data_IF_418906685836
#
_entry.id   IF_418906685836
#
_cell.length_a   1.000
_cell.length_b   1.000
_cell.length_c   1.000
_cell.angle_alpha   90.00
_cell.angle_beta   90.00
_cell.angle_gamma   90.00
#
_symmetry.space_group_name_H-M   'P 1'
#
loop_
_entity.id
_entity.type
_entity.pdbx_description
1 polymer ?
#
# COMPACT_ATOMS: atom_id res chain seq x y z
N UNK A 1 18.99 -38.72 17.05
CA UNK A 1 18.88 -37.50 16.49
C UNK A 1 17.27 -36.59 16.10
N UNK A 2 16.76 -35.93 16.24
CA UNK A 2 15.63 -35.12 16.18
C UNK A 2 15.95 -34.09 15.25
N UNK A 3 16.19 -34.04 14.08
CA UNK A 3 16.27 -33.02 13.06
C UNK A 3 15.07 -32.26 13.27
N UNK A 4 15.47 -31.25 14.61
CA UNK A 4 14.83 -29.99 14.19
C UNK A 4 14.83 -29.33 13.13
N UNK A 5 13.38 -29.15 12.22
CA UNK A 5 13.37 -28.72 11.00
C UNK A 5 13.51 -27.47 11.07
N UNK A 6 14.80 -26.65 11.00
CA UNK A 6 14.99 -25.12 11.32
C UNK A 6 13.86 -24.20 10.56
N UNK A 7 12.94 -23.65 10.70
CA UNK A 7 12.10 -22.42 10.10
C UNK A 7 12.72 -21.78 9.27
N UNK A 8 12.96 -21.64 8.39
CA UNK A 8 13.66 -20.50 7.64
C UNK A 8 12.89 -19.24 7.83
N UNK A 9 13.62 -18.27 8.60
CA UNK A 9 13.77 -17.28 9.72
C UNK A 9 14.46 -16.27 8.55
N UNK A 10 13.88 -15.32 8.45
CA UNK A 10 14.87 -14.18 7.62
C UNK A 10 14.97 -13.58 8.47
N UNK A 11 16.49 -12.71 8.36
CA UNK A 11 17.21 -11.59 8.72
C UNK A 11 16.28 -10.30 9.28
N UNK A 12 16.53 -9.59 10.22
CA UNK A 12 15.95 -8.31 10.10
C UNK A 12 16.29 -7.36 9.10
N UNK A 13 17.31 -7.02 8.52
CA UNK A 13 17.94 -6.44 7.61
C UNK A 13 17.33 -6.91 5.96
N UNK A 14 17.23 -8.45 6.44
CA UNK A 14 16.08 -9.07 4.74
C UNK A 14 14.49 -8.84 5.12
N UNK A 15 13.86 -8.77 6.30
CA UNK A 15 12.24 -8.30 6.41
C UNK A 15 12.53 -6.46 5.89
N UNK A 16 13.13 -5.59 6.45
CA UNK A 16 13.41 -4.44 5.90
C UNK A 16 13.81 -4.54 4.52
N UNK A 17 14.43 -4.69 4.08
CA UNK A 17 14.42 -5.13 2.67
C UNK A 17 13.14 -5.72 1.70
N UNK A 18 12.89 -5.98 1.50
CA UNK A 18 11.28 -6.91 1.52
C UNK A 18 9.90 -5.56 1.33
N UNK A 19 10.62 -5.16 2.64
CA UNK A 19 9.45 -3.88 3.07
C UNK A 19 9.66 -3.03 2.17
N UNK A 20 10.93 -1.98 1.93
CA UNK A 20 11.29 -1.18 1.31
C UNK A 20 10.97 -1.26 0.09
N UNK A 21 11.42 -2.79 -0.51
CA UNK A 21 11.14 -2.96 -2.09
C UNK A 21 9.83 -2.69 -2.53
N UNK A 22 8.95 -3.37 -1.68
CA UNK A 22 7.23 -3.49 -1.53
C UNK A 22 6.65 -1.98 -1.89
N UNK A 23 7.22 -1.42 -0.33
CA UNK A 23 6.77 -0.20 -0.43
C UNK A 23 7.05 0.95 -1.95
N UNK A 24 8.52 1.21 -2.27
CA UNK A 24 8.99 1.75 -3.22
C UNK A 24 8.08 1.12 -4.78
N UNK A 25 8.18 0.23 -5.05
CA UNK A 25 7.50 -0.42 -6.25
C UNK A 25 6.38 -0.28 -6.40
N UNK A 26 5.08 -0.93 -5.14
CA UNK A 26 4.06 -0.26 -5.53
C UNK A 26 3.48 0.96 -5.45
N UNK A 27 3.91 1.92 -4.25
CA UNK A 27 3.89 3.06 -4.19
C UNK A 27 3.98 3.71 -5.66
N UNK A 28 5.49 4.09 -6.06
CA UNK A 28 5.68 4.71 -7.55
C UNK A 28 4.83 4.13 -8.55
N UNK A 29 4.12 2.54 -8.50
CA UNK A 29 3.67 1.77 -9.35
C UNK A 29 2.01 2.97 -9.60
N UNK A 30 1.58 3.28 -7.95
CA UNK A 30 0.04 3.63 -8.34
C UNK A 30 0.66 5.39 -8.37
N UNK A 31 1.23 6.07 -7.98
CA UNK A 31 1.61 7.26 -8.94
C UNK A 31 1.45 7.63 -10.04
N UNK A 32 1.63 6.10 -10.80
CA UNK A 32 1.61 6.54 -12.69
C UNK A 32 0.32 5.73 -12.97
N UNK A 33 -0.76 4.93 -12.11
CA UNK A 33 -1.96 4.49 -12.35
C UNK A 33 -2.62 5.31 -12.33
N UNK A 34 -2.55 6.29 -11.62
CA UNK A 34 -3.67 7.51 -10.96
C UNK A 34 -3.65 9.00 -12.77
N UNK A 35 -2.05 8.46 -12.93
CA UNK A 35 -2.13 9.35 -13.82
C UNK A 35 -2.69 8.90 -15.55
N UNK A 36 -3.07 7.39 -15.06
CA UNK A 36 -3.66 6.95 -16.70
C UNK A 36 -5.46 6.90 -16.46
N UNK A 37 -5.59 7.97 -17.80
CA UNK A 37 -7.12 7.72 -17.87
C UNK A 37 -8.22 6.92 -17.61
N UNK A 38 -9.17 6.47 -17.13
CA UNK A 38 -9.95 5.18 -17.54
C UNK A 38 -10.87 5.38 -18.50
N UNK A 39 -11.34 4.56 -19.59
CA UNK A 39 -11.89 4.63 -20.79
C UNK A 39 -13.39 4.07 -20.62
N UNK A 40 -14.23 4.74 -20.59
CA UNK A 40 -15.99 3.91 -20.92
C UNK A 40 -16.08 3.56 -22.19
N UNK A 41 -16.35 2.30 -22.33
CA UNK A 41 -16.71 1.16 -23.22
C UNK A 41 -18.51 1.13 -23.06
N UNK A 42 -19.16 2.05 -22.99
CA UNK A 42 -20.72 1.91 -23.30
C UNK A 42 -21.12 1.71 -21.36
N UNK A 43 -22.06 0.88 -21.02
CA UNK A 43 -22.20 0.14 -19.47
C UNK A 43 -20.88 -0.25 -18.42
N UNK A 44 -19.77 -0.30 -19.00
CA UNK A 44 -18.13 -1.35 -19.18
C UNK A 44 -17.60 0.11 -18.73
N UNK A 45 -16.98 0.57 -17.65
CA UNK A 45 -15.81 1.15 -17.14
C UNK A 45 -14.50 0.36 -17.44
N UNK A 46 -13.39 0.37 -18.25
CA UNK A 46 -12.24 -0.08 -18.25
C UNK A 46 -11.56 1.01 -17.55
N UNK A 47 -11.40 1.08 -15.97
CA UNK A 47 -10.58 1.47 -15.13
C UNK A 47 -9.10 1.07 -14.87
N UNK A 48 -8.31 1.02 -14.67
CA UNK A 48 -7.32 1.00 -14.07
C UNK A 48 -7.33 0.89 -12.84
N UNK A 49 -7.81 -0.01 -11.57
CA UNK A 49 -8.19 0.44 -10.09
C UNK A 49 -7.10 0.41 -9.54
N UNK A 50 -5.85 -0.21 -9.92
CA UNK A 50 -4.41 -0.41 -9.14
C UNK A 50 -3.55 -1.67 -10.30
N UNK A 51 -2.32 -1.44 -10.37
CA UNK A 51 -1.66 -2.46 -10.47
C UNK A 51 -1.37 -3.65 -9.68
N UNK A 52 -2.27 -4.41 -9.19
CA UNK A 52 -2.60 -5.04 -7.89
C UNK A 52 -1.16 -6.25 -8.80
N UNK A 53 -0.83 -6.47 -9.56
CA UNK A 53 0.07 -7.56 -10.21
C UNK A 53 1.38 -7.36 -9.40
N UNK A 54 1.41 -6.27 -9.15
CA UNK A 54 3.27 -5.72 -8.45
C UNK A 54 3.47 -6.54 -7.20
N UNK A 55 2.32 -5.59 -5.85
CA UNK A 55 2.34 -6.40 -4.58
C UNK A 55 2.08 -8.00 -4.62
N UNK A 56 1.21 -8.19 -5.40
CA UNK A 56 0.82 -9.87 -5.02
C UNK A 56 1.99 -10.81 -5.75
N UNK A 57 3.11 -10.24 -6.94
CA UNK A 57 4.63 -11.14 -7.27
C UNK A 57 5.33 -10.83 -6.17
N UNK A 58 5.47 -9.51 -5.48
CA UNK A 58 6.14 -9.57 -4.27
C UNK A 58 5.66 -10.56 -3.31
N UNK A 59 3.98 -10.69 -2.48
CA UNK A 59 3.65 -11.48 -1.81
C UNK A 59 3.82 -13.26 -1.99
N UNK A 60 4.07 -13.27 -3.14
CA UNK A 60 4.36 -14.83 -3.65
C UNK A 60 5.79 -14.58 -3.32
N UNK A 61 6.83 -14.08 -4.05
CA UNK A 61 8.27 -14.52 -4.10
C UNK A 61 8.75 -14.22 -2.73
N UNK A 62 8.03 -13.26 -2.00
CA UNK A 62 9.00 -12.84 -0.68
C UNK A 62 8.04 -13.44 0.84
N UNK A 63 8.71 -12.80 1.45
CA UNK A 63 7.92 -12.56 2.56
C UNK A 63 6.63 -12.37 2.48
N UNK A 64 5.45 -12.67 2.65
CA UNK A 64 4.00 -12.14 2.40
C UNK A 64 3.32 -10.67 3.04
N UNK A 65 4.05 -11.15 4.40
CA UNK A 65 3.53 -10.24 5.52
C UNK A 65 4.05 -8.69 5.46
N UNK A 66 5.31 -8.79 5.20
CA UNK A 66 6.60 -7.27 5.03
C UNK A 66 6.28 -6.70 3.39
N UNK A 67 5.79 -7.66 2.42
CA UNK A 67 5.61 -7.34 0.96
C UNK A 67 4.15 -6.70 1.44
N UNK A 68 3.07 -7.15 2.04
CA UNK A 68 1.65 -6.72 1.68
C UNK A 68 1.34 -5.41 2.51
N UNK A 69 2.31 -5.23 3.98
CA UNK A 69 2.36 -3.81 4.82
C UNK A 69 3.15 -2.99 3.70
N UNK A 70 4.17 -3.15 3.72
CA UNK A 70 5.52 -2.82 2.70
C UNK A 70 4.58 -1.86 1.18
N UNK A 71 4.04 -2.55 0.55
CA UNK A 71 2.72 -2.38 -0.52
C UNK A 71 1.70 -1.37 -0.03
N UNK A 72 0.93 -1.73 0.87
CA UNK A 72 0.01 -1.17 1.54
C UNK A 72 0.70 0.40 1.84
N UNK A 73 1.48 0.28 2.62
CA UNK A 73 2.38 1.59 3.01
C UNK A 73 2.54 2.38 2.10
N UNK A 74 3.24 1.91 1.06
CA UNK A 74 3.57 2.54 -0.29
C UNK A 74 2.53 3.53 -0.99
N UNK A 75 1.42 2.70 -1.40
CA UNK A 75 0.24 3.69 -1.72
C UNK A 75 0.22 4.61 -0.77
N UNK A 76 -0.39 4.33 0.95
CA UNK A 76 -1.04 5.47 1.65
C UNK A 76 0.44 6.74 1.15
N UNK A 77 1.46 6.45 1.25
CA UNK A 77 2.52 7.85 0.97
C UNK A 77 2.44 8.23 -0.38
N UNK A 78 2.74 6.78 -1.12
CA UNK A 78 3.07 7.61 -2.91
C UNK A 78 1.67 8.03 -3.84
N UNK A 79 0.80 7.30 -3.55
CA UNK A 79 -0.71 7.20 -3.92
C UNK A 79 -1.51 8.37 -3.04
N UNK A 80 -1.77 8.44 -2.14
CA UNK A 80 -2.64 9.42 -1.65
C UNK A 80 -1.60 10.60 -0.88
N UNK A 81 -0.41 10.66 -0.05
CA UNK A 81 0.23 11.87 0.57
C UNK A 81 0.84 12.76 -0.67
N UNK A 82 1.48 11.80 -1.65
CA UNK A 82 2.24 12.93 -2.07
C UNK A 82 1.36 13.33 -3.07
N UNK A 83 -0.07 12.25 -4.22
CA UNK A 83 -0.57 13.35 -4.63
C UNK A 83 -1.93 14.44 -4.09
N UNK A 84 -1.46 14.79 -2.60
CA UNK A 84 -2.31 15.65 -2.03
C UNK A 84 -3.90 14.81 -1.62
N UNK A 85 -4.20 14.29 -2.13
CA UNK A 85 -5.68 13.59 -2.00
C UNK A 85 -6.10 12.24 -0.23
N UNK A 86 -5.11 12.92 0.21
CA UNK A 86 -5.07 11.57 1.52
C UNK A 86 -6.06 12.09 2.63
N UNK A 87 -7.20 11.26 2.54
CA UNK A 87 -8.17 11.66 3.21
C UNK A 87 -8.42 10.86 4.81
N UNK A 88 -7.39 10.81 5.40
CA UNK A 88 -7.11 10.50 6.57
C UNK A 88 -7.64 9.07 7.10
N UNK A 89 -8.69 9.22 7.95
CA UNK A 89 -9.05 7.67 8.52
C UNK A 89 -9.48 6.78 7.57
N UNK A 90 -9.91 7.32 6.02
CA UNK A 90 -10.56 5.92 5.28
C UNK A 90 -9.61 5.58 4.33
N UNK A 91 -8.14 6.38 4.34
CA UNK A 91 -7.20 5.65 3.84
C UNK A 91 -6.64 4.22 4.85
N UNK A 92 -6.61 4.10 6.05
CA UNK A 92 -6.55 3.15 6.86
C UNK A 92 -7.48 1.93 6.61
N UNK A 93 -8.88 2.29 5.80
CA UNK A 93 -9.73 0.78 5.88
C UNK A 93 -8.97 0.33 4.59
N UNK A 94 -8.44 1.05 3.22
CA UNK A 94 -8.23 0.72 2.53
C UNK A 94 -6.75 -0.16 2.38
N UNK A 95 -5.45 0.47 3.23
CA UNK A 95 -4.10 -0.07 3.76
C UNK A 95 -5.12 -1.06 4.73
N UNK A 96 -5.94 -1.39 5.49
CA UNK A 96 -6.17 -2.90 6.21
C UNK A 96 -6.90 -3.71 5.01
N UNK A 97 -7.45 -3.19 4.59
CA UNK A 97 -8.04 -4.27 3.53
C UNK A 97 -7.08 -5.03 2.34
N UNK A 98 -6.18 -3.88 1.62
CA UNK A 98 -5.11 -4.33 0.68
C UNK A 98 -4.56 -4.93 1.64
N UNK A 99 -3.95 -4.81 2.19
CA UNK A 99 -2.36 -5.74 3.37
C UNK A 99 -3.06 -7.11 3.91
N UNK A 100 -4.63 -6.85 4.52
CA UNK A 100 -5.16 -8.19 4.40
C UNK A 100 -5.37 -8.98 3.09
N UNK A 101 -5.88 -8.96 1.96
CA UNK A 101 -5.86 -9.49 0.73
C UNK A 101 -4.50 -9.87 0.12
N UNK A 102 -3.07 -9.22 0.16
CA UNK A 102 -2.36 -9.36 -0.59
C UNK A 102 -1.60 -10.37 0.24
N UNK A 103 -1.50 -10.35 1.56
CA UNK A 103 -1.22 -11.15 2.97
C UNK A 103 -2.09 -12.74 2.45
N UNK A 104 -2.97 -12.81 2.48
CA UNK A 104 -3.93 -13.92 1.88
C UNK A 104 -3.76 -14.73 0.92
N UNK A 105 -3.28 -13.69 0.03
CA UNK A 105 -2.75 -13.87 -1.69
C UNK A 105 -1.54 -15.06 -1.48
N UNK A 106 -0.53 -14.44 -0.99
CA UNK A 106 0.88 -14.20 -1.00
C UNK A 106 0.69 -16.23 -0.42
N UNK A 107 0.25 -16.03 0.75
CA UNK A 107 0.24 -17.14 1.83
C UNK A 107 -0.11 -18.39 0.75
N UNK A 108 -1.19 -18.03 0.26
CA UNK A 108 -2.04 -19.65 -0.86
C UNK A 108 -0.58 -19.58 -1.47
N UNK A 109 -0.04 -19.27 -2.08
CA UNK A 109 0.60 -20.03 -3.31
C UNK A 109 1.97 -20.64 -2.49
N UNK A 110 2.06 -22.05 -2.70
CA UNK A 110 3.36 -22.61 -2.11
C UNK A 110 4.57 -23.17 -3.04
N UNK A 111 3.98 -22.84 -4.25
CA UNK A 111 5.07 -23.17 -5.88
C UNK A 111 4.47 -21.95 -6.62
N UNK A 112 5.43 -20.95 -6.73
CA UNK A 112 5.59 -19.80 -7.43
C UNK A 112 5.94 -20.37 -9.34
N UNK A 113 6.45 -21.35 -9.31
CA UNK A 113 6.66 -21.93 -10.90
C UNK A 113 5.37 -22.50 -11.16
N UNK A 114 4.16 -23.61 -10.22
CA UNK A 114 2.82 -23.58 -10.41
C UNK A 114 2.02 -22.70 -10.96
N UNK A 115 1.78 -22.39 -12.23
CA UNK A 115 1.13 -21.42 -12.93
C UNK A 115 -0.71 -21.43 -12.26
N UNK A 116 -0.84 -22.50 -12.10
CA UNK A 116 -2.08 -22.97 -11.83
C UNK A 116 -2.75 -22.04 -10.12
N UNK A 117 -1.56 -22.48 -9.51
CA UNK A 117 -1.50 -21.80 -7.68
C UNK A 117 -1.68 -20.17 -8.05
N UNK A 118 -0.09 -19.73 -8.71
CA UNK A 118 -0.32 -18.40 -9.08
C UNK A 118 -1.61 -17.71 -9.50
N UNK A 119 -1.74 -18.05 -10.61
CA UNK A 119 -3.51 -17.75 -11.14
C UNK A 119 -4.58 -17.76 -10.30
N UNK A 120 -4.42 -18.83 -9.35
CA UNK A 120 -5.93 -18.98 -8.00
C UNK A 120 -5.53 -18.19 -6.85
N UNK A 121 -4.41 -17.68 -6.75
CA UNK A 121 -3.81 -16.64 -5.68
C UNK A 121 -4.12 -15.60 -5.99
N UNK A 122 -3.99 -14.49 -7.92
CA UNK A 122 -3.80 -13.50 -8.21
C UNK A 122 -5.85 -13.30 -7.98
N UNK A 123 -6.64 -14.70 -8.57
CA UNK A 123 -7.88 -13.70 -8.64
C UNK A 123 -8.53 -14.04 -7.01
N UNK A 124 -7.67 -14.86 -5.71
CA UNK A 124 -8.16 -14.71 -4.42
C UNK A 124 -8.09 -13.23 -3.66
N UNK A 125 -6.44 -12.96 -4.29
CA UNK A 125 -6.79 -11.57 -3.61
C UNK A 125 -7.29 -10.06 -3.78
N UNK A 126 -7.34 -10.42 -5.26
CA UNK A 126 -8.53 -9.25 -5.65
C UNK A 126 -9.86 -9.64 -5.18
N UNK A 127 -10.37 -10.39 -5.47
CA UNK A 127 -11.71 -10.92 -4.59
C UNK A 127 -11.77 -11.03 -3.32
N UNK A 128 -10.94 -10.90 -2.32
CA UNK A 128 -10.90 -10.75 -0.91
C UNK A 128 -11.07 -9.32 -0.44
N UNK A 129 -10.09 -8.30 -1.44
CA UNK A 129 -9.60 -6.93 -1.26
C UNK A 129 -11.50 -6.47 -2.23
N UNK A 130 -11.34 -6.77 -2.75
CA UNK A 130 -13.04 -5.83 -3.63
C UNK A 130 -14.41 -6.12 -2.75
N UNK A 131 -14.15 -7.28 -2.21
CA UNK A 131 -15.34 -7.87 -1.31
C UNK A 131 -15.34 -7.14 -0.06
N UNK A 132 -13.84 -7.30 0.77
CA UNK A 132 -14.42 -6.22 2.04
C UNK A 132 -14.15 -4.69 1.53
N UNK A 133 -13.75 -4.40 0.50
CA UNK A 133 -14.45 -2.64 0.35
C UNK A 133 -16.06 -2.56 0.02
N UNK A 134 -16.27 -2.99 -1.13
CA UNK A 134 -17.75 -3.31 -1.29
C UNK A 134 -18.48 -3.70 0.00
N UNK A 135 -18.40 -4.50 0.67
CA UNK A 135 -19.25 -4.74 2.19
C UNK A 135 -18.61 -3.38 3.24
N UNK A 136 -18.08 -2.81 2.91
CA UNK A 136 -17.81 -1.93 3.99
C UNK A 136 -18.27 -0.25 3.19
N UNK A 137 -18.57 -0.29 2.15
CA UNK A 137 -19.30 0.70 1.19
C UNK A 137 -20.71 0.38 1.40
N UNK A 138 -21.17 -1.09 1.00
CA UNK A 138 -22.81 -1.62 1.24
C UNK A 138 -23.43 -0.85 2.96
N UNK A 139 -22.35 -1.43 3.83
CA UNK A 139 -22.61 -0.82 5.42
C UNK A 139 -22.51 0.55 5.42
N UNK A 140 -21.88 1.73 4.70
CA UNK A 140 -22.43 2.70 5.48
C UNK A 140 -23.37 3.19 5.33
N UNK A 141 -23.75 2.77 3.85
CA UNK A 141 -25.22 3.37 3.13
C UNK A 141 -26.06 3.05 4.27
N UNK A 142 -25.93 1.53 5.03
CA UNK A 142 -26.92 0.87 6.07
C UNK A 142 -27.37 1.90 7.35
N UNK A 143 -25.49 1.83 7.25
CA UNK A 143 -25.93 2.23 9.06
C UNK A 143 -25.86 4.38 8.90
N UNK A 144 -26.13 5.00 7.35
CA UNK A 144 -26.53 5.97 7.31
C UNK A 144 -25.50 7.33 7.67
N UNK A 145 -24.13 6.88 7.34
CA UNK A 145 -23.36 7.67 7.33
C UNK A 145 -22.80 8.48 6.06
N UNK A 146 -23.36 8.01 4.74
CA UNK A 146 -23.19 8.61 3.50
C UNK A 146 -24.71 9.19 3.04
N UNK A 147 -25.04 10.43 2.64
CA UNK A 147 -26.10 10.93 2.16
C UNK A 147 -26.14 10.51 0.32
N UNK A 148 -26.69 9.21 0.43
CA UNK A 148 -26.93 9.46 -1.48
C UNK A 148 -28.52 10.43 -1.44
N UNK A 149 -28.13 11.27 -2.30
CA UNK A 149 -28.85 12.49 -3.06
C UNK A 149 -30.16 11.71 -3.64
N UNK A 150 -31.18 11.29 -2.61
CA UNK A 150 -32.80 10.91 -3.15
C UNK A 150 -33.23 9.91 -4.28
N UNK A 151 -33.36 8.94 -3.79
CA UNK A 151 -34.03 7.93 -4.62
C UNK A 151 -34.67 7.29 -3.81
N UNK A 152 -35.94 6.69 -2.64
CA UNK A 152 -36.97 5.53 -2.02
C UNK A 152 -36.41 4.40 -3.25
N UNK A 153 -36.02 3.35 -2.50
CA UNK A 153 -35.13 2.04 -2.91
C UNK A 153 -33.97 1.84 -2.70
N UNK A 154 -33.46 2.99 -1.76
CA UNK A 154 -31.70 3.63 -1.96
C UNK A 154 -30.61 2.18 -0.81
N UNK A 155 -31.24 1.24 -0.17
CA UNK A 155 -30.56 0.12 0.60
C UNK A 155 -30.61 -0.72 -0.57
N UNK A 156 -31.48 -1.01 -1.22
CA UNK A 156 -31.46 -2.16 -2.11
C UNK A 156 -30.60 -2.04 -3.41
N UNK A 157 -30.62 -1.02 -4.03
CA UNK A 157 -30.64 -0.18 -5.23
C UNK A 157 -28.96 -0.43 -5.21
N UNK A 158 -28.02 0.25 -3.57
CA UNK A 158 -26.34 -0.06 -3.46
C UNK A 158 -26.40 -1.12 -3.28
N UNK A 159 -26.80 -2.05 -2.67
CA UNK A 159 -26.31 -3.47 -2.79
C UNK A 159 -25.93 -4.11 -4.60
N UNK A 160 -27.29 -3.38 -5.09
CA UNK A 160 -26.91 -3.76 -6.69
C UNK A 160 -25.92 -3.11 -7.53
N UNK A 161 -25.81 -1.94 -7.10
CA UNK A 161 -24.63 -1.13 -7.88
C UNK A 161 -23.01 -1.40 -7.34
N UNK A 162 -23.03 -1.74 -5.98
CA UNK A 162 -21.64 -1.99 -5.12
C UNK A 162 -21.50 -3.48 -5.94
N UNK A 163 -22.66 -4.64 -5.98
CA UNK A 163 -21.91 -5.85 -6.49
C UNK A 163 -21.71 -5.62 -7.65
N UNK A 164 -22.57 -5.04 -8.66
CA UNK A 164 -22.10 -4.77 -10.07
C UNK A 164 -20.83 -4.09 -10.22
N UNK A 165 -19.97 -3.70 -9.57
CA UNK A 165 -18.83 -2.82 -9.57
C UNK A 165 -17.89 -3.63 -9.36
N UNK A 166 -17.79 -4.41 -8.09
CA UNK A 166 -17.39 -5.46 -7.79
C UNK A 166 -17.14 -6.74 -8.65
N UNK A 167 -18.32 -7.03 -9.31
CA UNK A 167 -18.57 -8.44 -10.66
C UNK A 167 -17.32 -7.80 -11.56
N UNK A 168 -17.66 -6.13 -11.97
CA UNK A 168 -16.71 -5.67 -13.38
C UNK A 168 -15.44 -5.61 -12.87
N UNK A 169 -15.08 -5.41 -11.61
CA UNK A 169 -13.65 -4.78 -10.91
C UNK A 169 -12.88 -6.39 -10.83
N UNK A 170 -13.44 -7.50 -10.62
CA UNK A 170 -13.09 -8.45 -10.23
C UNK A 170 -12.84 -9.57 -12.17
N UNK A 171 -14.10 -8.81 -12.85
CA UNK A 171 -13.33 -9.66 -14.11
C UNK A 171 -12.95 -8.78 -15.30
N UNK A 172 -12.60 -7.70 -14.83
CA UNK A 172 -11.83 -6.84 -16.11
C UNK A 172 -10.55 -6.42 -15.23
N UNK A 173 -10.60 -5.77 -14.27
CA UNK A 173 -9.39 -5.04 -13.97
C UNK A 173 -8.71 -6.60 -13.28
N UNK A 174 -8.92 -7.41 -12.40
CA UNK A 174 -8.50 -8.24 -12.05
C UNK A 174 -7.82 -9.24 -12.91
N UNK A 175 -8.75 -9.70 -14.24
CA UNK A 175 -7.75 -10.68 -15.01
C UNK A 175 -6.99 -9.83 -16.03
N UNK A 176 -7.73 -8.70 -16.14
CA UNK A 176 -6.01 -7.88 -17.15
C UNK A 176 -5.08 -7.84 -16.61
N UNK A 177 -4.99 -6.77 -15.48
CA UNK A 177 -4.34 -6.03 -14.89
C UNK A 177 -3.46 -6.81 -13.31
N UNK A 178 -4.02 -7.85 -12.99
CA UNK A 178 -3.76 -8.60 -11.72
C UNK A 178 -3.16 -9.98 -12.19
N UNK A 179 -4.67 -10.89 -13.10
CA UNK A 179 -4.16 -12.28 -13.00
C UNK A 179 -3.23 -12.65 -14.47
N UNK A 180 -3.39 -11.86 -15.43
CA UNK A 180 -2.20 -12.21 -16.75
C UNK A 180 -0.73 -11.35 -16.21
N UNK A 181 -0.92 -10.37 -15.84
CA UNK A 181 0.30 -9.95 -15.77
C UNK A 181 1.16 -10.87 -14.66
N UNK A 182 0.62 -10.95 -13.12
CA UNK A 182 1.32 -12.29 -12.44
C UNK A 182 1.22 -13.28 -12.82
N UNK A 183 0.50 -13.80 -13.86
CA UNK A 183 0.74 -15.42 -14.38
C UNK A 183 2.24 -15.04 -15.20
N UNK A 184 2.46 -13.70 -16.14
CA UNK A 184 3.70 -13.99 -16.82
C UNK A 184 4.88 -13.82 -16.02
N UNK A 185 4.78 -12.88 -14.56
CA UNK A 185 5.98 -12.03 -14.14
C UNK A 185 6.43 -13.20 -12.75
N UNK A 186 5.18 -14.14 -11.94
CA UNK A 186 5.94 -14.81 -11.12
C UNK A 186 6.81 -15.38 -11.48
N UNK A 187 6.94 -16.61 -12.33
CA UNK A 187 7.71 -17.46 -12.95
C UNK A 187 8.72 -17.01 -13.39
N UNK A 188 8.85 -15.81 -13.90
CA UNK A 188 9.40 -15.03 -14.37
C UNK A 188 10.70 -15.10 -13.87
N UNK A 189 10.52 -14.43 -12.06
CA UNK A 189 11.39 -13.34 -11.65
C UNK A 189 11.67 -14.72 -10.17
N UNK A 190 10.94 -15.48 -10.09
CA UNK A 190 11.31 -16.48 -9.04
C UNK A 190 13.06 -17.18 -9.32
N UNK A 191 13.55 -17.14 -8.34
CA UNK A 191 14.97 -17.34 -8.30
C UNK A 191 16.13 -16.31 -9.12
N UNK A 192 15.16 -15.36 -9.37
CA UNK A 192 16.84 -14.23 -9.78
C UNK A 192 16.40 -12.74 -8.93
N UNK A 193 15.56 -12.85 -8.03
CA UNK A 193 15.36 -11.44 -7.90
C UNK A 193 15.67 -11.89 -5.64
N UNK A 194 15.10 -12.94 -5.55
CA UNK A 194 15.45 -13.49 -4.24
C UNK A 194 16.96 -13.56 -3.61
N UNK A 195 17.92 -14.00 -4.72
CA UNK A 195 18.92 -14.14 -4.61
C UNK A 195 19.85 -12.34 -4.46
N UNK A 196 19.61 -11.54 -4.93
CA UNK A 196 19.90 -10.17 -5.39
C UNK A 196 19.37 -9.80 -3.82
N UNK A 197 18.17 -9.84 -3.18
CA UNK A 197 18.69 -9.85 -1.46
C UNK A 197 19.11 -10.21 -0.44
N UNK A 198 19.86 -11.34 -1.50
CA UNK A 198 20.64 -11.62 -0.42
C UNK A 198 19.54 -13.17 0.42
N UNK A 199 18.97 -13.52 -0.38
CA UNK A 199 17.43 -14.72 0.36
C UNK A 199 17.94 -15.85 -0.19
N UNK A 200 17.28 -16.87 -0.15
CA UNK A 200 17.19 -18.15 -0.80
C UNK A 200 15.68 -18.11 -1.54
N UNK A 201 15.66 -18.49 -2.79
CA UNK A 201 14.05 -18.58 -3.24
C UNK A 201 13.62 -19.31 -2.77
N UNK A 202 12.25 -19.11 -2.74
CA UNK A 202 10.82 -19.61 -2.21
C UNK A 202 10.55 -20.83 -2.37
N UNK A 203 11.00 -21.70 -1.40
CA UNK A 203 10.60 -23.76 -1.55
C UNK A 203 9.27 -24.30 -1.44
N UNK A 204 8.98 -25.30 -1.60
CA UNK A 204 7.71 -24.99 -1.49
C UNK A 204 7.83 -26.18 0.20
N UNK A 205 8.67 -26.27 0.58
CA UNK A 205 8.95 -26.44 1.95
C UNK A 205 9.13 -25.35 3.18
N UNK A 206 9.25 -24.54 2.87
CA UNK A 206 8.60 -23.60 3.48
C UNK A 206 7.44 -22.91 3.62
N UNK A 207 6.87 -24.07 4.54
CA UNK A 207 5.61 -24.14 5.29
C UNK A 207 5.48 -23.00 6.06
N UNK A 208 4.95 -21.97 5.40
CA UNK A 208 3.75 -21.14 5.63
C UNK A 208 2.61 -22.21 5.70
N UNK A 209 2.26 -22.36 6.82
CA UNK A 209 1.40 -23.72 7.17
C UNK A 209 0.34 -23.05 6.81
N UNK A 210 -0.60 -23.48 5.59
CA UNK A 210 -2.07 -22.81 5.03
C UNK A 210 -2.59 -23.67 6.08
N UNK A 211 -2.30 -24.78 6.78
CA UNK A 211 -3.52 -25.49 7.85
C UNK A 211 -3.58 -24.83 9.26
N UNK A 212 -2.16 -24.17 9.38
CA UNK A 212 -2.21 -22.84 10.95
C UNK A 212 -2.32 -21.67 10.36
N UNK A 213 -2.34 -21.27 9.14
CA UNK A 213 -2.28 -19.78 8.67
C UNK A 213 -3.97 -19.74 8.46
N UNK A 214 -4.44 -20.11 7.44
CA UNK A 214 -5.84 -20.44 7.17
C UNK A 214 -6.32 -21.04 8.21
N UNK A 215 -6.28 -21.46 9.67
CA UNK A 215 -6.67 -21.72 10.60
C UNK A 215 -7.79 -20.71 11.43
N UNK A 216 -8.44 -21.25 12.56
CA UNK A 216 -9.65 -20.19 12.45
C UNK A 216 -8.82 -19.25 13.17
N UNK A 217 -7.48 -18.54 14.06
CA UNK A 217 -6.48 -17.21 13.85
C UNK A 217 -6.84 -16.60 12.76
N UNK A 218 -6.39 -16.54 11.80
CA UNK A 218 -6.82 -15.49 10.91
C UNK A 218 -8.17 -15.27 10.59
N UNK A 219 -8.75 -16.26 10.13
CA UNK A 219 -10.47 -15.86 9.97
C UNK A 219 -10.25 -14.99 11.64
N UNK A 220 -10.43 -15.41 12.27
CA UNK A 220 -10.94 -14.36 13.46
C UNK A 220 -10.15 -13.35 13.51
N UNK A 221 -8.65 -13.04 13.06
CA UNK A 221 -7.78 -11.69 13.17
C UNK A 221 -8.77 -10.88 11.61
N UNK A 222 -9.03 -11.54 10.96
CA UNK A 222 -9.31 -11.31 9.46
C UNK A 222 -10.61 -10.15 10.07
N UNK A 223 -11.60 -10.74 9.92
CA UNK A 223 -12.88 -10.30 10.88
C UNK A 223 -12.48 -9.02 11.70
N UNK A 224 -11.67 -9.35 12.53
CA UNK A 224 -11.72 -8.51 13.67
C UNK A 224 -10.93 -7.35 12.72
N UNK A 225 -10.25 -7.14 12.09
CA UNK A 225 -9.17 -6.47 10.75
C UNK A 225 -10.24 -5.92 10.06
N UNK A 226 -11.19 -6.61 9.32
CA UNK A 226 -12.54 -5.68 8.48
C UNK A 226 -13.31 -4.87 9.56
N UNK A 227 -13.75 -5.42 11.14
CA UNK A 227 -14.23 -4.83 11.10
C UNK A 227 -13.43 -3.25 11.99
N UNK A 228 -12.10 -3.57 12.12
CA UNK A 228 -11.19 -2.17 12.43
C UNK A 228 -11.44 -1.07 11.53
N UNK A 229 -11.06 -1.87 10.22
CA UNK A 229 -11.34 -1.14 8.80
C UNK A 229 -12.47 -0.01 8.25
N UNK A 230 -13.91 -0.99 8.80
CA UNK A 230 -15.07 -0.63 8.87
C UNK A 230 -14.82 0.25 9.82
N UNK A 231 -14.73 0.54 11.13
CA UNK A 231 -14.73 1.33 12.34
C UNK A 231 -13.55 2.57 11.75
N UNK A 232 -12.80 2.25 11.45
CA UNK A 232 -12.22 3.28 10.84
C UNK A 232 -12.18 4.54 9.79
N UNK A 233 -13.38 3.71 8.51
CA UNK A 233 -13.56 4.10 7.63
C UNK A 233 -15.15 4.85 8.08
N UNK A 234 -15.89 4.52 9.27
CA UNK A 234 -17.08 5.24 9.51
C UNK A 234 -16.73 6.50 10.62
N UNK A 235 -15.84 6.30 10.78
CA UNK A 235 -14.96 7.52 11.91
C UNK A 235 -14.21 8.61 10.78
N UNK A 236 -13.86 8.19 9.21
CA UNK A 236 -13.63 9.52 8.37
C UNK A 236 -14.98 10.04 7.91
N UNK A 237 -15.96 9.14 7.72
CA UNK A 237 -17.42 9.99 6.95
C UNK A 237 -18.51 10.44 8.15
N UNK A 238 -18.18 9.90 9.68
CA UNK A 238 -19.08 10.70 10.34
C UNK A 238 -18.39 11.94 10.85
N UNK A 239 -17.75 12.79 9.97
CA UNK A 239 -16.96 13.88 10.89
C UNK A 239 -16.61 14.15 11.81
N UNK A 240 -15.73 13.12 12.73
CA UNK A 240 -15.07 12.59 13.51
C UNK A 240 -13.87 12.74 13.19
N UNK A 241 -13.34 13.19 12.25
CA UNK A 241 -11.50 13.74 12.39
C UNK A 241 -11.00 14.77 13.23
N UNK A 242 -10.20 13.62 14.04
CA UNK A 242 -9.78 13.92 14.93
C UNK A 242 -8.46 14.95 14.72
N UNK A 243 -7.78 14.77 12.93
CA UNK A 243 -6.87 15.30 12.76
C UNK A 243 -7.20 15.51 11.29
N UNK A 244 -8.01 16.94 11.19
CA UNK A 244 -8.17 17.27 9.60
C UNK A 244 -6.30 17.76 9.52
N UNK A 245 -6.03 16.43 8.60
CA UNK A 245 -5.03 17.26 7.85
C UNK A 245 -4.56 18.59 6.75
N UNK A 246 -5.86 19.08 6.58
CA UNK A 246 -6.25 20.31 5.73
C UNK A 246 -6.94 21.20 7.39
N UNK A 247 -5.25 21.10 7.86
CA UNK A 247 -6.17 22.87 9.14
C UNK A 247 -5.97 23.98 7.93
N UNK A 248 -6.99 24.46 7.49
CA UNK A 248 -6.37 25.55 7.41
C UNK A 248 -6.49 26.18 8.10
N UNK A 249 -4.91 26.82 8.34
CA UNK A 249 -4.84 27.44 9.47
C UNK A 249 -4.56 28.92 9.46
N UNK A 250 -4.94 29.49 7.99
CA UNK A 250 -5.40 30.41 7.56
C UNK A 250 -7.01 30.93 8.30
N UNK A 251 -7.92 29.99 8.12
CA UNK A 251 -9.06 30.76 8.28
C UNK A 251 -9.09 30.40 9.65
N UNK A 252 -8.05 29.48 10.85
CA UNK A 252 -8.37 29.37 12.33
C UNK A 252 -7.22 30.40 13.37
N UNK A 253 -6.23 30.92 12.23
CA UNK A 253 -5.41 32.08 12.81
C UNK A 253 -5.25 33.50 11.82
N UNK A 254 -6.14 33.44 10.81
CA UNK A 254 -5.74 34.46 10.09
C UNK A 254 -4.59 34.77 9.16
N UNK A 255 -4.89 35.53 8.07
CA UNK A 255 -3.80 36.27 7.05
C UNK A 255 -2.02 36.26 7.99
N UNK A 256 -2.26 36.82 9.13
CA UNK A 256 -1.31 36.48 9.94
C UNK A 256 -0.07 35.96 10.17
N UNK A 257 -0.72 34.59 10.39
CA UNK A 257 -0.28 32.97 10.40
C UNK A 257 1.05 32.89 8.61
N UNK A 258 0.71 33.51 7.59
CA UNK A 258 1.34 33.70 6.66
C UNK A 258 2.80 34.47 7.03
N UNK A 259 3.10 35.03 7.69
CA UNK A 259 4.16 35.74 7.88
C UNK A 259 4.72 35.39 9.31
N UNK A 260 4.14 34.63 9.98
CA UNK A 260 4.83 33.59 10.58
C UNK A 260 5.50 32.80 9.80
N UNK A 261 5.10 31.57 9.14
CA UNK A 261 5.64 30.62 8.17
C UNK A 261 7.15 31.49 7.40
N UNK A 262 6.93 32.35 6.69
CA UNK A 262 7.22 32.84 6.55
C UNK A 262 8.84 33.46 6.97
N UNK A 263 8.17 34.11 7.91
CA UNK A 263 9.90 34.42 8.73
C UNK A 263 10.51 33.41 9.60
N UNK A 264 9.75 32.16 9.88
CA UNK A 264 10.38 30.60 10.37
C UNK A 264 11.40 30.57 9.15
N UNK A 265 10.58 30.82 7.88
CA UNK A 265 11.20 29.40 6.28
C UNK A 265 12.52 30.41 6.28
N UNK A 266 12.58 32.02 6.58
CA UNK A 266 13.74 32.96 5.92
C UNK A 266 14.96 32.91 7.32
N UNK A 267 14.18 32.69 8.63
CA UNK A 267 15.29 32.05 9.17
C UNK A 267 16.06 31.11 9.29
N UNK A 268 15.57 29.70 9.10
CA UNK A 268 16.52 28.69 8.06
C UNK A 268 16.93 28.70 6.93
N UNK A 269 16.72 29.56 6.19
CA UNK A 269 17.86 30.19 5.37
C UNK A 269 18.98 31.03 5.33
N UNK A 270 18.62 31.65 6.29
CA UNK A 270 19.76 32.30 6.50
C UNK A 270 21.11 31.53 7.33
N UNK A 271 20.43 31.03 8.24
CA UNK A 271 21.16 29.91 9.13
C UNK A 271 21.92 28.85 7.85
N UNK A 272 21.22 28.35 7.25
CA UNK A 272 21.82 27.40 6.38
C UNK A 272 22.74 28.17 5.39
N UNK A 273 22.53 29.51 5.11
CA UNK A 273 23.12 30.12 4.14
C UNK A 273 24.64 30.15 4.71
N UNK A 274 24.45 31.01 6.41
CA UNK A 274 25.46 31.28 7.18
C UNK A 274 26.42 30.31 8.00
N UNK A 275 26.01 28.97 7.33
CA UNK A 275 26.31 27.87 7.55
C UNK A 275 27.96 27.22 6.35
N UNK A 276 26.90 27.52 5.23
CA UNK A 276 27.45 26.96 3.95
C UNK A 276 29.11 28.20 3.78
N UNK A 277 28.57 29.17 3.69
CA UNK A 277 29.64 30.54 4.17
C UNK A 277 30.76 29.82 5.08
N UNK A 278 30.41 29.81 6.51
CA UNK A 278 31.62 29.49 7.23
C UNK A 278 32.24 27.98 6.77
N UNK A 279 31.74 27.14 5.84
CA UNK A 279 31.83 25.89 5.57
C UNK A 279 33.12 26.31 4.64
N UNK A 280 32.78 26.94 3.42
CA UNK A 280 33.27 27.58 2.57
C UNK A 280 34.67 28.19 2.68
N UNK A 281 34.96 29.09 3.36
CA UNK A 281 35.82 29.77 4.47
C UNK A 281 36.98 28.78 5.13
N UNK A 282 36.31 27.68 6.03
CA UNK A 282 37.10 26.21 6.58
C UNK A 282 37.88 26.25 6.22
N UNK A 283 36.88 25.53 4.34
CA UNK A 283 38.04 24.70 3.51
C UNK A 283 39.23 25.26 2.97
N UNK A 284 38.68 26.62 2.70
CA UNK A 284 40.27 27.58 1.96
C UNK A 284 41.32 27.62 2.75
N UNK A 285 40.95 28.21 4.37
CA UNK A 285 41.75 28.29 5.54
C UNK A 285 43.46 26.69 5.72
N UNK A 286 42.24 25.44 5.73
CA UNK A 286 43.06 24.77 5.43
C UNK A 286 43.91 24.26 4.25
N UNK A 287 43.64 24.63 3.13
CA UNK A 287 44.46 24.31 1.80
C UNK A 287 45.99 25.59 2.37
N UNK A 288 45.47 26.55 2.60
CA UNK A 288 46.42 27.73 2.91
C UNK A 288 47.53 27.27 3.81
N UNK A 289 47.31 26.37 5.30
CA UNK A 289 47.92 25.77 5.95
C UNK A 289 48.76 25.08 5.60
N UNK A 290 48.34 24.00 4.73
CA UNK A 290 48.61 22.64 4.07
C UNK A 290 50.18 22.97 3.32
N UNK A 291 50.18 24.43 2.64
CA UNK A 291 51.37 24.77 1.69
C UNK A 291 52.69 25.30 2.11
N UNK A 292 52.07 25.62 3.54
CA UNK A 292 53.06 26.53 4.44
C UNK A 292 54.20 25.62 4.98
N UNK A 293 54.16 24.23 5.38
CA UNK A 293 54.78 23.69 5.92
C UNK A 293 56.02 23.18 5.29
N UNK A 294 57.43 23.74 4.67
CA UNK A 294 58.13 22.73 4.10
C UNK A 294 58.89 22.02 5.05
N UNK A 295 59.47 21.11 4.24
CA UNK A 295 60.00 19.87 4.82
C UNK A 295 61.21 20.08 5.83
#
# INVERSE_FOLDING_TARGET
MTTVNKRYTLTQSQKMMVFILSMSLYGLSNMITELVPSVYFGPIEFSIEYFAFIPLTLCILFHPLYAAIGASLGEVIFGEIMLGQFGGFGELEKFIAFSLAMYVAGTFVRDPKNKWQVGTAAMLGVIIHQAISAMVDILKVWVGVEELEAVPGLVESVVVIEGFSFLNDVFFSGILFALLPTLYLVPRLYGKIEPLLGMKPRDRNDRYSLGEIIGPRLIVTGILLAAVAFFFEFLSESGINLVEWEVDFLEMFGDWFIWVSLGVALLVAVITITFMIKKKSKTNDTDQQKEKIPS
#
